data_IF_724695889358
#
_entry.id   IF_724695889358
#
_cell.length_a   1.000
_cell.length_b   1.000
_cell.length_c   1.000
_cell.angle_alpha   90.00
_cell.angle_beta   90.00
_cell.angle_gamma   90.00
#
_symmetry.space_group_name_H-M   'P 1'
#
loop_
_entity.id
_entity.type
_entity.pdbx_description
1 polymer ?
#
# COMPACT_ATOMS: atom_id res chain seq x y z
N UNK A 1 -13.84 -11.88 9.38
CA UNK A 1 -12.66 -11.71 10.00
C UNK A 1 -12.13 -10.75 9.41
N UNK A 2 -11.60 -9.59 10.07
CA UNK A 2 -10.86 -8.09 9.47
C UNK A 2 -9.53 -8.64 8.62
N UNK A 3 -9.33 -8.69 7.42
CA UNK A 3 -7.80 -8.84 6.74
C UNK A 3 -7.47 -7.27 6.86
N UNK A 4 -5.95 -7.05 7.03
CA UNK A 4 -5.51 -5.88 6.86
C UNK A 4 -4.00 -6.92 6.41
N UNK A 5 -3.58 -5.76 5.16
CA UNK A 5 -2.51 -5.81 4.49
C UNK A 5 -1.98 -5.38 3.66
N UNK A 6 -0.38 -5.30 3.42
CA UNK A 6 0.51 -4.10 2.65
C UNK A 6 1.15 -5.38 1.88
N UNK A 7 1.32 -4.84 0.62
CA UNK A 7 1.88 -6.06 -0.31
C UNK A 7 2.47 -5.09 -2.08
N UNK A 8 2.93 -5.83 -1.93
CA UNK A 8 3.57 -5.71 -3.84
C UNK A 8 3.14 -6.54 -4.62
N UNK A 9 2.01 -5.73 -5.64
CA UNK A 9 1.44 -6.95 -7.05
C UNK A 9 1.99 -6.49 -8.31
N UNK A 10 2.53 -7.59 -8.62
CA UNK A 10 3.35 -7.52 -10.19
C UNK A 10 2.84 -8.70 -11.19
N UNK A 11 3.00 -7.98 -12.52
CA UNK A 11 3.03 -9.01 -13.35
C UNK A 11 4.39 -9.78 -13.61
N UNK A 12 4.65 -10.94 -13.37
CA UNK A 12 5.85 -11.73 -13.54
C UNK A 12 6.30 -11.95 -14.41
N UNK A 13 5.65 -11.20 -15.80
CA UNK A 13 6.76 -11.04 -16.74
C UNK A 13 7.47 -9.37 -16.85
N UNK A 14 6.96 -8.68 -16.18
CA UNK A 14 7.55 -7.19 -16.32
C UNK A 14 8.46 -7.03 -15.05
N UNK A 15 8.02 -7.59 -14.02
CA UNK A 15 9.12 -7.10 -12.48
C UNK A 15 8.92 -8.81 -12.15
N UNK A 16 10.04 -8.60 -10.89
CA UNK A 16 10.32 -9.96 -10.50
C UNK A 16 10.44 -9.69 -8.65
N UNK A 17 10.20 -10.88 -8.17
CA UNK A 17 10.25 -10.29 -6.74
C UNK A 17 12.02 -9.80 -6.39
N UNK A 18 12.81 -10.26 -6.74
CA UNK A 18 13.94 -10.00 -6.80
C UNK A 18 14.54 -8.60 -6.58
N UNK A 19 13.34 -7.73 -7.82
CA UNK A 19 13.28 -6.06 -7.50
C UNK A 19 12.83 -5.50 -6.17
N UNK A 20 11.92 -6.32 -6.03
CA UNK A 20 10.90 -6.06 -4.81
C UNK A 20 11.83 -5.96 -3.59
N UNK A 21 12.44 -7.43 -2.89
CA UNK A 21 13.57 -7.42 -1.61
C UNK A 21 14.79 -6.96 -2.23
N UNK A 22 15.34 -6.70 -3.00
CA UNK A 22 16.43 -6.33 -3.22
C UNK A 22 16.50 -4.81 -2.41
N UNK A 23 15.92 -4.05 -2.21
CA UNK A 23 15.40 -3.12 -0.97
C UNK A 23 15.88 -3.65 0.37
N UNK A 24 15.62 -4.46 0.73
CA UNK A 24 15.02 -5.42 1.92
C UNK A 24 16.83 -6.06 2.37
N UNK A 25 17.16 -6.37 1.43
CA UNK A 25 18.50 -7.57 1.31
C UNK A 25 19.44 -7.16 2.71
N UNK A 26 19.62 -6.00 3.04
CA UNK A 26 20.72 -5.76 3.81
C UNK A 26 19.93 -5.01 4.99
N UNK A 27 18.37 -4.90 5.43
CA UNK A 27 17.83 -4.63 6.39
C UNK A 27 17.61 -5.96 7.57
N UNK A 28 18.04 -5.65 8.64
CA UNK A 28 17.69 -6.22 9.70
C UNK A 28 15.98 -6.30 9.74
N UNK A 29 15.66 -7.56 10.50
CA UNK A 29 13.91 -7.09 10.90
C UNK A 29 13.77 -6.30 12.18
N UNK A 30 12.78 -5.84 12.23
CA UNK A 30 12.96 -4.52 13.39
C UNK A 30 11.99 -5.22 14.78
N UNK A 31 11.06 -6.12 14.40
CA UNK A 31 10.68 -7.03 15.03
C UNK A 31 10.16 -8.60 15.10
N UNK A 32 10.27 -9.63 16.16
CA UNK A 32 10.26 -10.70 15.57
C UNK A 32 9.28 -11.06 14.52
N UNK A 33 9.59 -12.24 13.59
CA UNK A 33 8.71 -12.70 12.85
C UNK A 33 8.14 -11.65 11.95
N UNK A 34 9.46 -10.26 11.52
CA UNK A 34 8.58 -9.41 10.59
C UNK A 34 9.01 -10.00 9.27
N UNK A 35 8.17 -10.21 8.22
CA UNK A 35 8.49 -10.70 6.91
C UNK A 35 8.32 -10.12 5.29
N UNK A 36 8.68 -10.76 4.30
CA UNK A 36 8.27 -10.75 2.86
C UNK A 36 7.82 -11.89 2.49
N UNK A 37 6.43 -12.00 2.13
CA UNK A 37 6.12 -13.41 1.73
C UNK A 37 5.92 -13.43 0.24
N UNK A 38 6.22 -13.69 -0.45
CA UNK A 38 5.83 -14.06 -1.75
C UNK A 38 4.55 -15.21 -2.10
N UNK A 39 3.48 -15.21 -3.01
CA UNK A 39 2.57 -15.87 -2.93
C UNK A 39 1.86 -15.79 -4.55
N UNK A 40 0.96 -16.83 -4.87
CA UNK A 40 0.24 -16.23 -6.30
C UNK A 40 -0.75 -16.03 -6.16
N UNK A 41 -1.01 -14.56 -6.51
CA UNK A 41 -2.47 -14.27 -6.79
C UNK A 41 -3.61 -14.77 -8.13
N UNK A 42 -2.75 -14.74 -9.35
CA UNK A 42 -2.95 -15.12 -10.78
C UNK A 42 -2.38 -16.21 -10.94
N UNK A 43 -2.32 -17.18 -12.36
CA UNK A 43 -1.21 -17.09 -13.07
C UNK A 43 -0.22 -16.00 -13.72
N UNK A 44 -0.27 -14.88 -13.59
CA UNK A 44 0.57 -13.57 -14.36
C UNK A 44 0.83 -13.10 -13.15
N UNK A 45 0.19 -13.06 -11.97
CA UNK A 45 0.46 -11.94 -11.00
C UNK A 45 0.76 -12.58 -9.45
N UNK A 46 1.80 -11.99 -9.09
CA UNK A 46 2.54 -12.66 -8.17
C UNK A 46 2.57 -11.48 -6.79
N UNK A 47 2.35 -11.73 -5.59
CA UNK A 47 2.08 -10.70 -4.26
C UNK A 47 3.23 -11.34 -3.68
N UNK A 48 4.20 -9.89 -3.36
CA UNK A 48 4.96 -9.88 -2.05
C UNK A 48 4.27 -9.48 -0.82
N UNK A 49 3.78 -9.97 0.17
CA UNK A 49 3.26 -9.41 1.50
C UNK A 49 4.27 -8.98 2.29
N UNK A 50 3.95 -8.03 2.67
CA UNK A 50 4.73 -7.60 3.90
C UNK A 50 4.08 -7.65 5.18
N UNK A 51 4.40 -8.45 6.17
CA UNK A 51 4.01 -8.80 7.27
C UNK A 51 5.02 -8.41 8.45
N UNK A 52 4.74 -6.97 9.36
CA UNK A 52 5.16 -6.19 9.99
C UNK A 52 5.90 -6.64 11.42
N UNK A 53 5.74 -8.55 11.82
CA UNK A 53 5.96 -8.27 12.72
C UNK A 53 4.91 -8.71 13.92
N UNK A 54 5.40 -8.48 15.18
CA UNK A 54 4.88 -8.73 16.19
C UNK A 54 4.19 -7.65 17.15
N UNK A 55 2.44 -7.30 16.66
CA UNK A 55 1.77 -6.06 17.52
C UNK A 55 0.70 -7.13 18.22
N UNK A 56 0.23 -6.44 19.60
CA UNK A 56 -0.94 -6.69 20.28
C UNK A 56 -2.07 -6.49 19.54
N UNK A 57 -2.01 -5.38 18.39
CA UNK A 57 -3.47 -5.16 18.03
C UNK A 57 -3.28 -5.25 16.29
N UNK A 58 -3.90 -5.89 15.70
CA UNK A 58 -3.93 -6.26 14.09
C UNK A 58 -4.08 -4.84 13.17
N UNK A 59 -4.64 -3.77 13.82
CA UNK A 59 -4.45 -2.63 14.08
C UNK A 59 -3.16 -1.94 13.72
N UNK A 60 -2.59 -2.05 14.79
CA UNK A 60 -0.98 -1.29 15.14
C UNK A 60 -0.03 -2.23 14.08
N UNK A 61 -0.19 -3.54 13.87
CA UNK A 61 0.85 -4.23 12.85
C UNK A 61 0.34 -3.69 11.35
N UNK A 62 -1.25 -3.24 11.41
CA UNK A 62 -0.95 -2.25 9.65
C UNK A 62 -0.93 -0.48 9.85
N UNK A 63 -0.83 -0.60 11.14
CA UNK A 63 -0.15 1.07 11.46
C UNK A 63 1.12 1.35 10.70
N UNK A 64 2.02 -0.17 11.79
CA UNK A 64 3.15 0.56 11.58
C UNK A 64 4.02 -0.19 9.68
N UNK A 65 2.95 -1.13 9.42
CA UNK A 65 3.09 -1.31 7.77
C UNK A 65 3.00 -0.25 6.88
N UNK A 66 2.10 0.51 7.29
CA UNK A 66 1.65 1.43 6.60
C UNK A 66 2.82 2.77 6.93
N UNK A 67 3.58 2.70 7.67
CA UNK A 67 4.63 3.64 8.26
C UNK A 67 5.69 3.08 7.56
N UNK A 68 6.71 1.96 7.77
CA UNK A 68 7.02 1.36 6.92
C UNK A 68 7.16 1.26 5.64
N UNK A 69 5.85 1.14 4.75
CA UNK A 69 5.72 0.77 3.75
C UNK A 69 5.44 2.24 2.85
N UNK A 70 4.37 3.17 3.06
CA UNK A 70 3.87 4.12 2.40
C UNK A 70 5.01 5.61 2.70
N UNK A 71 5.52 5.45 4.13
CA UNK A 71 5.95 6.50 4.77
C UNK A 71 7.61 6.37 4.42
N UNK A 72 8.22 5.67 4.88
CA UNK A 72 9.77 5.59 4.82
C UNK A 72 9.83 4.93 3.51
N UNK A 73 9.36 5.46 2.58
CA UNK A 73 9.86 4.82 1.16
C UNK A 73 10.10 3.66 0.38
N UNK A 74 9.65 2.74 1.34
CA UNK A 74 9.91 1.37 1.00
C UNK A 74 9.12 0.99 -0.40
N UNK A 75 7.49 1.89 -0.30
CA UNK A 75 6.62 1.15 -1.76
C UNK A 75 7.79 1.80 -2.47
N UNK A 76 8.56 2.64 -2.71
CA UNK A 76 9.11 3.78 -4.10
C UNK A 76 10.56 3.00 -4.26
N UNK A 77 10.82 3.21 -3.12
CA UNK A 77 12.71 2.11 -3.24
C UNK A 77 13.15 1.20 -4.54
N UNK A 78 12.00 0.04 -4.68
CA UNK A 78 12.15 -0.45 -5.60
C UNK A 78 12.26 0.03 -7.32
N UNK A 79 11.04 0.42 -7.64
CA UNK A 79 11.10 1.56 -8.65
C UNK A 79 12.16 2.96 -8.71
N UNK A 80 12.72 3.03 -7.58
CA UNK A 80 13.53 4.22 -8.00
C UNK A 80 15.23 3.20 -8.49
N UNK A 81 15.30 2.36 -7.46
CA UNK A 81 16.30 1.38 -8.00
C UNK A 81 16.48 0.93 -9.68
N UNK A 82 15.13 0.52 -9.92
CA UNK A 82 15.14 0.41 -11.51
C UNK A 82 15.20 1.13 -12.55
N UNK A 83 14.43 3.00 -12.11
CA UNK A 83 14.91 3.73 -12.90
C UNK A 83 16.73 4.10 -12.69
N UNK A 84 17.16 4.27 -11.67
CA UNK A 84 18.72 3.96 -11.67
C UNK A 84 19.06 3.49 -12.71
N UNK A 85 18.75 2.24 -12.68
CA UNK A 85 19.06 0.88 -13.22
C UNK A 85 19.02 1.51 -14.99
N UNK A 86 17.99 2.13 -15.49
CA UNK A 86 17.55 2.46 -16.32
C UNK A 86 16.28 1.45 -17.15
N UNK A 87 16.23 0.62 -15.99
CA UNK A 87 15.10 -0.43 -16.99
C UNK A 87 13.78 0.22 -17.11
N UNK A 88 13.04 -0.40 -18.53
CA UNK A 88 11.94 0.70 -19.26
C UNK A 88 10.85 -0.16 -19.21
N UNK A 89 11.02 -1.65 -19.03
CA UNK A 89 9.51 -2.22 -18.91
C UNK A 89 9.25 -3.17 -17.84
N UNK A 90 9.26 -2.08 -16.82
CA UNK A 90 8.27 -2.96 -15.33
C UNK A 90 7.27 -1.99 -14.75
N UNK A 91 6.01 -2.60 -14.49
CA UNK A 91 5.21 -1.55 -13.64
C UNK A 91 5.03 -3.31 -12.19
N UNK A 92 4.86 -2.33 -10.98
CA UNK A 92 3.95 -3.08 -9.73
C UNK A 92 2.72 -1.65 -9.48
N UNK A 93 2.51 -2.52 -8.18
CA UNK A 93 1.47 -1.96 -7.61
C UNK A 93 1.58 -2.15 -6.22
N UNK A 94 1.98 -0.98 -5.17
CA UNK A 94 2.31 -1.23 -3.80
C UNK A 94 0.75 -0.93 -2.80
N UNK A 95 0.09 -1.72 -2.29
CA UNK A 95 -1.27 -1.70 -1.82
C UNK A 95 -1.39 -1.89 -0.33
N UNK A 96 -1.80 -1.17 0.38
CA UNK A 96 -2.05 -0.50 1.70
C UNK A 96 -3.66 -1.07 2.16
N UNK A 97 -4.38 -2.40 3.15
CA UNK A 97 -5.77 -2.31 3.01
C UNK A 97 -6.08 -2.49 3.77
N UNK A 98 -7.52 -2.33 4.35
CA UNK A 98 -8.28 -2.66 5.32
C UNK A 98 -9.57 -3.47 4.61
N UNK A 99 -10.07 -4.37 5.02
CA UNK A 99 -11.17 -5.57 4.35
C UNK A 99 -12.34 -4.20 4.91
N UNK A 100 -12.34 -3.53 5.81
CA UNK A 100 -13.99 -2.83 5.77
C UNK A 100 -13.59 -1.06 4.65
N UNK A 101 -12.54 -1.12 4.26
CA UNK A 101 -11.58 0.22 3.43
C UNK A 101 -11.74 1.24 4.21
N UNK A 102 -11.83 1.29 5.44
CA UNK A 102 -11.81 2.63 5.71
C UNK A 102 -10.12 3.39 5.94
N UNK A 103 -9.36 2.50 5.27
CA UNK A 103 -8.27 2.54 5.09
C UNK A 103 -7.53 1.71 4.24
N UNK A 104 -7.42 2.40 2.78
CA UNK A 104 -7.02 2.08 1.23
C UNK A 104 -6.28 3.21 0.90
N UNK A 105 -4.95 2.36 0.34
CA UNK A 105 -4.04 2.96 -0.29
C UNK A 105 -3.09 2.55 -1.12
N UNK A 106 -3.49 2.32 -2.36
CA UNK A 106 -2.81 1.90 -3.66
C UNK A 106 -1.71 2.88 -4.07
N UNK A 107 -0.45 2.80 -4.86
CA UNK A 107 0.62 3.04 -5.35
C UNK A 107 1.08 2.72 -7.19
N UNK A 108 0.47 2.71 -7.99
CA UNK A 108 1.06 2.31 -9.35
C UNK A 108 2.49 2.83 -9.22
N UNK A 109 3.12 1.87 -9.84
CA UNK A 109 5.08 2.50 -10.04
C UNK A 109 5.20 1.83 -11.76
N UNK A 110 5.88 3.34 -12.41
CA UNK A 110 6.19 2.78 -13.85
C UNK A 110 7.43 3.66 -13.92
N UNK A 111 8.08 2.99 -15.39
CA UNK A 111 9.84 4.13 -15.32
C UNK A 111 9.33 5.36 -15.60
N UNK A 112 8.19 6.00 -15.72
CA UNK A 112 8.10 7.47 -16.19
C UNK A 112 7.31 8.00 -14.99
N UNK A 113 6.76 7.48 -14.11
CA UNK A 113 5.88 8.03 -12.86
C UNK A 113 5.57 7.27 -12.04
N UNK A 114 4.68 7.81 -11.18
CA UNK A 114 3.82 7.21 -9.92
C UNK A 114 2.50 7.59 -10.09
N UNK A 115 1.35 6.62 -9.71
CA UNK A 115 0.00 6.98 -9.41
C UNK A 115 -0.49 6.91 -8.24
N UNK A 116 -0.98 7.31 -7.46
CA UNK A 116 -1.14 7.25 -6.12
C UNK A 116 -2.86 7.77 -5.95
N UNK A 117 -3.43 6.80 -4.88
CA UNK A 117 -4.94 6.77 -4.94
C UNK A 117 -5.07 6.39 -3.59
N UNK A 118 -5.64 6.99 -2.32
CA UNK A 118 -5.97 6.70 -1.21
C UNK A 118 -7.99 7.00 -0.60
N UNK A 119 -7.99 6.53 0.09
CA UNK A 119 -9.39 6.36 0.56
C UNK A 119 -9.28 6.15 1.89
N UNK A 120 -9.27 7.26 2.90
CA UNK A 120 -9.11 7.16 4.24
C UNK A 120 -10.51 7.60 5.32
N UNK A 121 -11.25 7.17 6.14
CA UNK A 121 -11.99 7.58 6.96
C UNK A 121 -13.85 8.36 6.08
N UNK A 122 -13.63 8.05 4.96
CA UNK A 122 -14.35 8.56 3.78
C UNK A 122 -14.11 9.95 2.94
N UNK A 123 -12.72 10.41 3.21
CA UNK A 123 -11.96 11.50 2.21
C UNK A 123 -10.93 10.32 1.42
N UNK A 124 -11.35 11.04 0.15
CA UNK A 124 -9.91 10.56 -1.12
C UNK A 124 -9.02 11.29 -1.55
N UNK A 125 -7.70 10.79 -1.54
CA UNK A 125 -7.14 11.50 -2.12
C UNK A 125 -6.20 10.62 -3.52
N UNK A 126 -5.85 11.88 -4.72
CA UNK A 126 -5.49 11.35 -5.82
C UNK A 126 -4.11 12.15 -6.27
N UNK A 127 -2.69 11.63 -6.49
CA UNK A 127 -1.75 12.27 -7.28
C UNK A 127 -1.30 11.18 -8.42
N UNK A 128 -0.75 11.78 -9.62
CA UNK A 128 -0.11 11.59 -10.50
C UNK A 128 1.02 12.48 -10.82
N UNK A 129 2.33 11.53 -10.87
CA UNK A 129 3.63 12.38 -11.26
C UNK A 129 3.60 11.57 -12.81
N UNK A 130 4.38 12.14 -13.83
CA UNK A 130 4.60 11.31 -15.05
C UNK A 130 6.08 12.66 -15.07
N UNK A 131 7.29 11.60 -16.04
CA UNK A 131 8.37 12.16 -15.70
C UNK A 131 8.99 13.66 -15.02
N UNK A 132 8.95 12.98 -13.73
CA UNK A 132 8.99 14.08 -11.99
C UNK A 132 8.01 15.14 -12.28
N UNK A 133 7.06 15.52 -12.87
CA UNK A 133 5.95 16.72 -12.80
C UNK A 133 4.78 15.84 -12.64
N UNK A 134 3.98 16.87 -11.59
CA UNK A 134 2.98 16.37 -10.95
C UNK A 134 1.91 16.69 -11.97
N UNK A 135 1.01 15.69 -12.72
CA UNK A 135 -0.25 16.20 -13.55
C UNK A 135 -1.67 16.12 -12.69
N UNK A 136 -1.46 15.39 -11.43
CA UNK A 136 -2.23 15.55 -10.63
C UNK A 136 -2.48 15.84 -9.23
N UNK A 137 -3.50 16.25 -8.91
CA UNK A 137 -3.00 16.42 -7.34
C UNK A 137 -4.90 17.13 -6.86
N UNK A 138 -5.34 15.81 -5.92
CA UNK A 138 -7.04 16.19 -5.61
C UNK A 138 -6.89 15.53 -4.53
N UNK A 139 -6.92 16.36 -3.44
CA UNK A 139 -8.29 15.60 -1.96
C UNK A 139 -9.45 16.49 -1.97
N UNK A 140 -10.43 15.33 -1.53
CA UNK A 140 -11.95 15.56 -1.67
C UNK A 140 -12.55 14.77 -0.57
N UNK A 141 -13.24 15.38 0.00
CA UNK A 141 -13.91 14.82 0.72
C UNK A 141 -15.31 14.07 0.21
N UNK A 142 -15.40 12.53 0.34
CA UNK A 142 -15.99 11.42 -0.23
C UNK A 142 -17.39 11.19 0.22
N UNK A 143 -17.69 10.97 1.62
CA UNK A 143 -18.53 10.83 2.38
C UNK A 143 -19.68 11.92 1.88
N UNK A 144 -20.57 11.84 0.93
CA UNK A 144 -21.55 13.05 0.44
C UNK A 144 -22.99 12.36 1.06
N UNK A 145 -23.69 13.00 2.11
CA UNK A 145 -25.19 13.63 2.00
C UNK A 145 -25.93 13.53 0.60
N UNK A 146 -26.87 12.69 0.37
CA UNK A 146 -27.87 13.11 -0.52
C UNK A 146 -27.80 14.32 -0.82
N UNK A 147 -28.14 15.56 -0.22
CA UNK A 147 -28.16 16.69 -0.62
C UNK A 147 -27.00 17.60 -1.57
N UNK A 148 -25.31 17.05 -0.74
CA UNK A 148 -24.71 17.57 -1.37
C UNK A 148 -24.31 16.80 -2.84
N UNK A 149 -24.89 15.46 -3.18
CA UNK A 149 -24.75 15.02 -4.29
C UNK A 149 -25.62 15.64 -5.38
N UNK A 150 -26.66 16.73 -4.66
CA UNK A 150 -27.98 17.37 -5.46
C UNK A 150 -29.11 16.30 -5.38
N UNK A 151 -29.69 15.33 -4.52
CA UNK A 151 -30.59 14.62 -4.23
C UNK A 151 -31.52 15.18 -3.40
N UNK A 152 -32.49 15.67 -3.63
CA UNK A 152 -33.74 16.05 -2.58
C UNK A 152 -34.45 14.92 -1.99
N UNK A 153 -35.54 15.07 -0.75
CA UNK A 153 -35.81 14.49 0.02
C UNK A 153 -36.88 13.91 -0.17
N UNK A 154 -37.72 14.32 -1.55
CA UNK A 154 -39.13 13.79 -2.19
C UNK A 154 -38.63 13.15 -3.26
N UNK A 155 -39.28 12.03 -3.27
CA UNK A 155 -38.73 10.69 -4.46
C UNK A 155 -37.63 10.45 -4.29
N UNK A 156 -36.70 10.30 -3.74
CA UNK A 156 -35.55 9.71 -3.62
C UNK A 156 -34.98 8.57 -4.47
N UNK A 157 -34.92 8.73 -5.08
CA UNK A 157 -34.01 7.36 -6.16
C UNK A 157 -32.13 6.95 -5.70
N UNK A 158 -32.78 5.85 -4.73
CA UNK A 158 -31.48 5.51 -4.09
C UNK A 158 -30.06 4.83 -5.03
N UNK A 159 -30.85 4.23 -6.19
CA UNK A 159 -29.75 3.88 -7.39
C UNK A 159 -29.15 5.14 -7.93
N UNK A 160 -30.05 5.90 -8.15
CA UNK A 160 -28.66 6.92 -8.81
C UNK A 160 -28.15 7.72 -7.89
N UNK A 161 -28.32 7.78 -6.12
CA UNK A 161 -27.60 8.47 -5.28
C UNK A 161 -26.07 7.31 -5.28
N UNK A 162 -26.70 5.79 -5.12
CA UNK A 162 -25.34 4.61 -5.45
C UNK A 162 -24.49 5.01 -6.58
N UNK A 163 -25.32 5.34 -7.89
CA UNK A 163 -24.12 5.55 -9.06
C UNK A 163 -23.82 6.73 -8.78
N UNK A 164 -24.03 8.07 -8.52
CA UNK A 164 -23.52 9.09 -8.12
C UNK A 164 -22.30 9.20 -7.02
N UNK A 165 -22.32 8.31 -6.11
CA UNK A 165 -21.31 8.30 -4.50
C UNK A 165 -19.99 7.49 -5.75
N UNK A 166 -20.38 6.43 -6.59
CA UNK A 166 -19.63 5.59 -7.29
C UNK A 166 -18.82 6.16 -8.06
N UNK A 167 -19.43 7.01 -8.61
CA UNK A 167 -18.51 8.00 -9.92
C UNK A 167 -17.89 9.09 -9.10
N UNK A 168 -18.11 9.64 -7.93
CA UNK A 168 -17.30 10.27 -7.29
C UNK A 168 -16.05 9.62 -6.35
N UNK A 169 -16.20 8.16 -6.21
CA UNK A 169 -15.14 7.52 -5.36
C UNK A 169 -14.08 7.27 -6.24
N UNK A 170 -14.87 7.03 -8.03
CA UNK A 170 -13.56 6.07 -8.41
C UNK A 170 -12.45 6.33 -8.95
N UNK A 171 -12.33 8.05 -9.18
CA UNK A 171 -10.66 8.55 -9.02
C UNK A 171 -10.06 8.05 -7.88
N UNK A 172 -10.34 7.74 -6.79
CA UNK A 172 -10.26 7.35 -5.36
C UNK A 172 -9.56 6.38 -5.07
N UNK A 173 -10.66 5.30 -5.82
CA UNK A 173 -10.63 3.74 -5.44
C UNK A 173 -9.39 3.18 -5.45
N UNK A 174 -8.57 2.76 -4.67
CA UNK A 174 -7.51 2.30 -4.86
C UNK A 174 -7.47 0.82 -5.40
N UNK A 175 -8.05 -0.26 -4.98
CA UNK A 175 -8.69 -1.31 -5.76
C UNK A 175 -8.83 -1.06 -6.96
N UNK A 176 -9.59 -0.21 -7.89
CA UNK A 176 -9.92 0.17 -8.83
C UNK A 176 -8.56 -0.16 -9.79
N UNK A 177 -7.67 1.42 -9.39
CA UNK A 177 -6.56 1.43 -9.76
C UNK A 177 -5.50 0.23 -9.42
N UNK A 178 -5.51 -1.04 -8.59
CA UNK A 178 -5.07 -2.28 -8.72
C UNK A 178 -5.67 -2.95 -9.72
N UNK A 179 -7.02 -3.22 -9.57
CA UNK A 179 -7.49 -3.61 -11.19
C UNK A 179 -7.32 -3.43 -12.31
N UNK A 180 -7.34 -2.01 -12.98
CA UNK A 180 -6.79 -1.66 -14.21
C UNK A 180 -5.95 -1.62 -14.46
N UNK A 181 -4.60 -1.75 -13.31
CA UNK A 181 -3.43 -2.02 -13.80
C UNK A 181 -2.86 -3.61 -14.09
N UNK A 182 -3.54 -4.47 -13.19
CA UNK A 182 -2.90 -5.49 -13.57
C UNK A 182 -4.19 -7.29 -13.69
N UNK A 183 -5.37 -6.41 -13.79
CA UNK A 183 -6.18 -7.29 -13.73
C UNK A 183 -6.81 -8.10 -12.81
N UNK A 184 -6.69 -8.11 -11.60
CA UNK A 184 -6.95 -8.58 -10.31
C UNK A 184 -7.95 -8.09 -9.40
N UNK A 185 -8.85 -8.36 -9.32
CA UNK A 185 -9.68 -8.15 -8.36
C UNK A 185 -9.45 -8.30 -6.82
N UNK A 186 -9.91 -7.31 -6.19
CA UNK A 186 -9.50 -7.21 -4.15
C UNK A 186 -9.57 -8.89 -3.56
N UNK A 187 -11.08 -9.83 -4.04
CA UNK A 187 -10.97 -10.83 -3.73
C UNK A 187 -9.43 -11.85 -3.82
N UNK A 188 -9.05 -12.11 -5.00
CA UNK A 188 -7.98 -12.62 -5.37
C UNK A 188 -7.26 -12.33 -4.33
N UNK A 189 -6.54 -11.25 -4.25
CA UNK A 189 -5.88 -10.79 -3.38
C UNK A 189 -5.65 -11.03 -2.01
N UNK A 190 -7.29 -10.94 -1.62
CA UNK A 190 -7.37 -12.00 -0.02
C UNK A 190 -7.16 -13.34 -0.39
N UNK A 191 -8.04 -13.90 -0.88
CA UNK A 191 -7.45 -15.45 -1.26
C UNK A 191 -5.84 -15.83 -1.29
N UNK A 192 -5.39 -15.08 -1.79
CA UNK A 192 -3.75 -15.10 -1.56
C UNK A 192 -3.26 -14.62 0.01
N UNK A 193 -3.47 -13.55 0.09
CA UNK A 193 -3.20 -13.38 1.77
C UNK A 193 -3.72 -14.96 3.17
N UNK A 194 -4.91 -15.09 2.46
CA UNK A 194 -5.15 -16.94 2.70
C UNK A 194 -4.27 -17.88 2.88
N UNK A 195 -3.91 -18.03 1.88
CA UNK A 195 -2.92 -19.06 1.22
C UNK A 195 -1.60 -18.70 2.48
N UNK A 196 -1.19 -17.34 1.67
CA UNK A 196 -0.06 -17.73 3.15
C UNK A 196 -0.31 -17.49 4.25
N UNK A 197 -1.32 -17.40 4.71
CA UNK A 197 -2.33 -17.96 6.34
C UNK A 197 -2.13 -19.03 6.47
N UNK A 198 -2.00 -19.89 5.60
CA UNK A 198 -2.35 -21.46 5.29
C UNK A 198 -0.93 -22.14 5.16
N UNK A 199 -0.23 -21.39 5.13
CA UNK A 199 1.38 -21.83 5.17
C UNK A 199 1.84 -21.81 3.63
N UNK A 200 1.15 -21.53 2.75
CA UNK A 200 1.30 -21.22 1.32
C UNK A 200 2.11 -20.46 0.70
N UNK A 201 3.05 -20.33 0.27
CA UNK A 201 3.77 -19.24 -0.33
C UNK A 201 5.45 -19.27 0.32
N UNK A 202 6.48 -18.61 -0.23
CA UNK A 202 7.84 -18.19 0.04
C UNK A 202 8.27 -17.32 0.93
N UNK A 203 8.62 -17.16 1.83
CA UNK A 203 9.74 -16.34 2.40
C UNK A 203 11.04 -16.09 2.00
N UNK A 204 10.96 -14.44 1.38
CA UNK A 204 11.92 -13.82 0.84
C UNK A 204 12.92 -13.69 1.45
N UNK A 205 12.29 -12.90 2.61
CA UNK A 205 12.97 -11.82 3.47
C UNK A 205 12.65 -12.54 5.13
N UNK A 206 13.35 -12.08 6.38
CA UNK A 206 14.75 -11.95 6.42
C UNK A 206 15.27 -13.57 5.84
N UNK A 207 16.54 -13.62 5.01
CA UNK A 207 17.43 -14.59 4.53
C UNK A 207 17.70 -15.84 5.52
N UNK A 208 16.86 -16.63 6.16
CA UNK A 208 17.38 -17.50 6.75
C UNK A 208 16.37 -17.63 7.52
N UNK A 209 15.23 -19.15 7.95
CA UNK A 209 14.97 -19.90 9.29
C UNK A 209 13.22 -19.82 8.33
N UNK A 210 12.87 -20.97 9.65
CA UNK A 210 11.16 -21.41 9.46
C UNK A 210 10.80 -20.15 10.01
N UNK A 211 9.69 -19.96 9.17
CA UNK A 211 8.92 -19.28 10.21
C UNK A 211 7.85 -19.55 11.71
N UNK A 212 8.00 -19.03 12.69
CA UNK A 212 7.76 -19.80 13.60
C UNK A 212 6.86 -18.86 14.16
N UNK A 213 5.88 -19.59 13.72
CA UNK A 213 4.11 -19.19 13.82
C UNK A 213 3.92 -19.59 15.56
N UNK A 214 4.84 -19.68 16.49
CA UNK A 214 4.15 -19.86 17.96
C UNK A 214 4.82 -18.64 18.75
N UNK A 215 6.42 -18.74 18.40
CA UNK A 215 7.10 -17.45 18.58
C UNK A 215 6.36 -16.23 18.25
N UNK A 216 5.59 -16.02 16.86
CA UNK A 216 4.87 -15.16 16.28
C UNK A 216 3.80 -14.99 17.36
N UNK A 217 2.63 -15.96 17.86
CA UNK A 217 1.76 -15.82 18.68
C UNK A 217 2.22 -15.20 20.00
N UNK A 218 2.83 -15.75 19.93
CA UNK A 218 3.37 -14.72 21.86
C UNK A 218 4.14 -13.64 22.06
N UNK A 219 5.10 -12.95 21.11
CA UNK A 219 5.40 -12.20 20.99
C UNK A 219 4.45 -10.96 20.87
N UNK A 220 3.09 -11.37 19.97
CA UNK A 220 2.03 -10.51 19.48
C UNK A 220 1.34 -10.06 21.30
N UNK A 221 1.33 -10.23 22.19
CA UNK A 221 1.00 -10.39 23.30
C UNK A 221 1.47 -8.81 24.16
N UNK A 222 2.39 -7.65 23.72
CA UNK A 222 2.93 -7.25 24.33
C UNK A 222 3.03 -5.13 23.49
N UNK A 223 2.54 -4.68 22.50
CA UNK A 223 2.19 -3.52 21.71
C UNK A 223 1.50 -2.45 22.59
N UNK A 224 2.28 -0.96 22.88
CA UNK A 224 1.35 0.22 23.33
C UNK A 224 1.11 1.07 21.99
N UNK A 225 0.32 2.18 21.48
CA UNK A 225 0.05 2.88 20.77
C UNK A 225 0.67 2.36 19.29
N UNK A 226 -0.92 3.19 18.48
CA UNK A 226 -1.20 3.04 16.90
C UNK A 226 -1.19 3.89 16.47
N UNK A 227 -0.22 4.16 14.81
CA UNK A 227 -0.36 5.02 13.77
C UNK A 227 -1.10 4.61 12.92
N UNK A 228 -2.51 5.11 12.98
CA UNK A 228 -2.98 5.30 11.64
C UNK A 228 -2.61 6.03 10.68
N UNK A 229 -2.35 5.78 9.56
CA UNK A 229 -2.28 7.36 8.65
C UNK A 229 -3.34 7.66 7.62
N UNK A 230 -3.19 8.96 7.83
CA UNK A 230 -4.36 9.90 7.64
C UNK A 230 -3.92 10.65 6.63
N UNK A 231 -5.18 11.44 5.82
CA UNK A 231 -4.53 12.34 4.14
C UNK A 231 -4.24 13.83 4.80
N UNK A 232 -3.48 14.43 4.35
CA UNK A 232 -3.26 14.04 2.96
C UNK A 232 -1.79 13.06 2.97
N UNK A 233 -1.43 12.35 2.33
CA UNK A 233 -0.27 11.77 2.08
C UNK A 233 0.90 12.22 1.49
N UNK A 234 0.37 12.90 0.21
CA UNK A 234 1.27 13.41 -0.70
C UNK A 234 1.17 14.48 -0.90
N UNK A 235 1.09 15.24 0.09
CA UNK A 235 0.82 16.55 -0.03
C UNK A 235 2.07 17.27 0.19
N UNK A 236 3.26 16.92 0.82
CA UNK A 236 4.36 17.25 0.53
C UNK A 236 5.24 16.67 -0.42
N UNK A 237 4.73 16.15 -1.76
CA UNK A 237 5.30 16.13 -2.97
C UNK A 237 4.79 17.16 -3.70
N UNK A 238 3.96 18.32 -3.58
CA UNK A 238 3.49 19.63 -3.90
C UNK A 238 4.93 20.51 -3.71
N UNK A 239 5.18 20.39 -2.94
CA UNK A 239 6.41 21.57 -2.78
C UNK A 239 7.76 21.23 -2.98
N UNK A 240 8.15 19.78 -2.84
CA UNK A 240 9.42 19.10 -3.74
C UNK A 240 9.43 19.54 -5.26
N UNK A 241 8.13 19.51 -6.18
CA UNK A 241 7.84 19.66 -7.43
C UNK A 241 8.65 21.04 -7.29
N UNK A 242 8.63 22.20 -6.47
CA UNK A 242 8.98 23.57 -6.61
C UNK A 242 10.97 23.78 -6.74
N UNK A 243 11.14 22.59 -6.00
CA UNK A 243 12.93 23.15 -6.08
C UNK A 243 13.67 21.81 -6.34
N UNK A 244 14.51 22.03 -7.19
CA UNK A 244 15.92 20.89 -7.42
C UNK A 244 17.10 21.09 -6.61
N UNK A 245 16.42 20.39 -5.51
CA UNK A 245 17.13 19.71 -4.39
C UNK A 245 18.24 18.62 -4.75
N UNK A 246 19.33 19.39 -4.70
CA UNK A 246 20.76 18.64 -4.88
C UNK A 246 20.45 17.37 -3.35
N UNK A 247 21.62 15.96 -3.30
CA UNK A 247 21.62 15.47 -1.98
C UNK A 247 21.16 15.05 -1.29
N UNK A 248 21.79 13.38 -0.71
CA UNK A 248 21.11 12.38 -0.06
C UNK A 248 20.59 13.07 1.55
N UNK A 249 19.11 13.35 1.62
CA UNK A 249 18.78 13.12 2.94
C UNK A 249 19.36 11.76 4.32
N UNK A 250 19.71 12.52 5.09
CA UNK A 250 20.81 11.84 6.14
C UNK A 250 19.08 11.00 7.03
N UNK A 251 18.89 9.47 7.16
CA UNK A 251 17.97 8.75 7.71
C UNK A 251 18.53 9.21 9.28
N UNK A 252 16.83 9.55 9.57
CA UNK A 252 16.70 9.71 10.87
C UNK A 252 17.31 8.43 12.03
N UNK A 253 17.81 8.26 12.94
CA UNK A 253 18.41 7.78 13.90
C UNK A 253 17.55 7.82 14.98
N UNK A 254 16.12 6.88 15.42
CA UNK A 254 15.75 7.40 16.61
C UNK A 254 15.87 6.82 17.41
N UNK A 255 16.21 7.76 18.46
CA UNK A 255 16.60 7.23 19.89
C UNK A 255 15.37 6.66 21.23
N UNK A 256 16.32 5.54 20.99
CA UNK A 256 15.76 4.52 22.35
C UNK A 256 15.90 5.71 23.41
N UNK A 257 14.74 6.12 24.15
CA UNK A 257 14.27 7.15 25.31
C UNK A 257 14.31 5.56 26.43
N UNK A 258 14.55 5.38 27.41
CA UNK A 258 14.62 5.05 29.03
C UNK A 258 13.68 4.03 29.38
#
# INVERSE_FOLDING_TARGET
MSYLFVAYLYDKRRCSAKVIVDPWADAEPGFAGESLVRVAVSPRVEAVFYFPGNFRLKSQAFSFGCEVFLVDDWATAPAEALRRAGARDWQYVAWASSDMSDYDVAMRFTPDGFDGRAMIDGEGERIAIDKGVIQTYEKKTIAASPQELGFGTEGFDEEAFERALVEREEPFRPGLLVHDTLGVTRGKVIDALHNVADGQGEALWPKGGPLDTQALRRAAAEAEDSFVPALPLWEHLRGEAMKPESGPRKKRARMKAG
#
